data_IF_239384294210
#
_entry.id   IF_239384294210
#
_cell.length_a   1.000
_cell.length_b   1.000
_cell.length_c   1.000
_cell.angle_alpha   90.00
_cell.angle_beta   90.00
_cell.angle_gamma   90.00
#
_symmetry.space_group_name_H-M   'P 1'
#
loop_
_entity.id
_entity.type
_entity.pdbx_description
1 polymer ?
#
# COMPACT_ATOMS: atom_id res chain seq x y z
N UNK A 1 10.28 -9.63 -3.61
CA UNK A 1 8.85 -9.46 -2.91
C UNK A 1 7.88 -10.51 -3.17
N UNK A 2 7.13 -11.19 -2.17
CA UNK A 2 6.05 -12.05 -2.87
C UNK A 2 5.32 -11.72 -3.79
N UNK A 3 5.01 -12.65 -5.09
CA UNK A 3 4.33 -12.48 -6.54
C UNK A 3 2.66 -11.90 -5.76
N UNK A 4 2.35 -12.36 -4.74
CA UNK A 4 0.68 -11.68 -4.14
C UNK A 4 1.02 -10.03 -3.79
N UNK A 5 2.05 -9.22 -2.63
CA UNK A 5 2.50 -8.43 -2.83
C UNK A 5 2.09 -7.87 -3.76
N UNK A 6 3.03 -7.91 -4.99
CA UNK A 6 3.13 -7.17 -6.31
C UNK A 6 1.70 -6.99 -6.86
N UNK A 7 0.81 -8.10 -7.11
CA UNK A 7 -0.56 -8.71 -6.77
C UNK A 7 -1.64 -7.58 -6.92
N UNK A 8 -0.94 -7.23 -5.34
CA UNK A 8 -2.38 -6.45 -4.67
C UNK A 8 -1.74 -4.65 -5.25
N UNK A 9 -0.30 -4.73 -4.78
CA UNK A 9 0.06 -3.29 -5.36
C UNK A 9 -0.41 -2.93 -6.69
N UNK A 10 -0.11 -3.70 -8.03
CA UNK A 10 -0.39 -3.32 -9.16
C UNK A 10 -2.19 -3.48 -9.36
N UNK A 11 -2.96 -4.10 -8.64
CA UNK A 11 -4.39 -4.09 -8.31
C UNK A 11 -5.08 -2.66 -7.99
N UNK A 12 -4.33 -2.49 -7.06
CA UNK A 12 -4.60 -0.72 -6.39
C UNK A 12 -3.95 0.13 -7.30
N UNK A 13 -2.66 -0.04 -7.66
CA UNK A 13 -2.29 1.47 -8.70
C UNK A 13 -2.74 1.54 -9.37
N UNK A 14 -3.60 0.80 -10.64
CA UNK A 14 -4.46 0.74 -11.90
C UNK A 14 -5.64 1.09 -11.53
N UNK A 15 -5.81 1.06 -10.44
CA UNK A 15 -7.30 1.51 -10.02
C UNK A 15 -8.71 0.02 -9.97
N UNK A 16 -8.20 -0.83 -10.26
CA UNK A 16 -8.90 -1.55 -10.78
C UNK A 16 -9.11 -2.27 -9.32
N UNK A 17 -8.65 -2.00 -8.26
CA UNK A 17 -9.42 -1.95 -6.73
C UNK A 17 -8.85 -1.42 -5.66
N UNK A 18 -9.35 -0.34 -5.53
CA UNK A 18 -9.01 0.74 -4.32
C UNK A 18 -10.26 0.66 -3.15
N UNK A 19 -10.57 -0.83 -3.40
CA UNK A 19 -11.19 -0.67 -1.75
C UNK A 19 -10.53 -0.80 -0.55
N UNK A 20 -11.24 -0.44 0.58
CA UNK A 20 -10.37 -0.56 1.75
C UNK A 20 -10.37 -2.16 2.48
N UNK A 21 -10.92 -3.13 1.62
CA UNK A 21 -10.65 -4.63 1.39
C UNK A 21 -9.26 -4.75 1.19
N UNK A 22 -9.12 -4.22 -0.25
CA UNK A 22 -7.82 -4.05 -0.81
C UNK A 22 -6.29 -4.32 -0.06
N UNK A 23 -6.72 -2.33 0.52
CA UNK A 23 -6.21 -1.76 1.19
C UNK A 23 -5.40 -2.73 2.04
N UNK A 24 -6.68 -2.98 3.56
CA UNK A 24 -6.15 -3.84 3.97
C UNK A 24 -5.56 -5.10 4.35
N UNK A 25 -5.40 -5.51 2.94
CA UNK A 25 -4.86 -6.94 2.22
C UNK A 25 -3.45 -6.68 2.29
N UNK A 26 -3.48 -5.50 1.79
CA UNK A 26 -2.17 -5.07 1.54
C UNK A 26 -0.96 -4.60 3.00
N UNK A 27 -2.21 -3.97 3.54
CA UNK A 27 -1.22 -3.75 4.95
C UNK A 27 -0.74 -4.84 5.97
N UNK A 28 -1.46 -5.75 6.08
CA UNK A 28 -1.18 -7.13 6.60
C UNK A 28 0.12 -7.77 5.87
N UNK A 29 0.12 -7.78 4.48
CA UNK A 29 0.55 -8.44 3.55
C UNK A 29 2.16 -7.93 3.59
N UNK A 30 1.87 -6.68 3.75
CA UNK A 30 3.57 -6.12 4.03
C UNK A 30 4.04 -5.65 5.16
N UNK A 31 3.18 -5.61 6.14
CA UNK A 31 3.35 -5.96 7.59
C UNK A 31 4.62 -7.46 8.41
N UNK A 32 3.50 -8.46 7.69
CA UNK A 32 4.19 -9.45 7.43
C UNK A 32 5.19 -10.07 7.15
N UNK A 33 5.48 -9.31 5.68
CA UNK A 33 7.00 -9.49 5.46
C UNK A 33 7.93 -8.64 5.63
N UNK A 34 7.56 -7.59 5.84
CA UNK A 34 8.49 -6.34 6.35
C UNK A 34 8.42 -5.86 7.40
N UNK A 35 8.16 -6.76 8.52
CA UNK A 35 7.88 -6.44 9.76
C UNK A 35 8.91 -5.23 10.56
N UNK A 36 10.85 -5.19 9.97
CA UNK A 36 11.80 -4.45 10.51
C UNK A 36 12.09 -3.30 9.50
N UNK A 37 11.62 -3.52 8.31
CA UNK A 37 11.72 -2.37 7.38
C UNK A 37 11.02 -1.14 7.34
N UNK A 38 11.62 -0.47 8.27
CA UNK A 38 11.31 1.26 8.45
C UNK A 38 10.58 1.88 7.82
N UNK A 39 11.09 1.77 6.31
CA UNK A 39 10.26 2.53 5.19
C UNK A 39 8.97 1.94 4.77
N UNK A 40 9.13 -0.09 4.85
CA UNK A 40 7.61 -0.21 4.41
C UNK A 40 6.81 -0.26 5.52
N UNK A 41 7.07 0.23 6.75
CA UNK A 41 6.56 0.13 8.19
C UNK A 41 5.74 1.86 7.70
N UNK A 42 6.29 2.83 7.53
CA UNK A 42 5.54 4.25 7.05
C UNK A 42 4.69 3.79 5.54
N UNK A 43 4.69 2.84 4.67
CA UNK A 43 3.64 2.58 4.45
C UNK A 43 2.25 1.77 4.87
N UNK A 44 2.72 0.81 5.60
CA UNK A 44 1.93 0.06 6.46
C UNK A 44 0.49 1.07 7.24
N UNK A 45 1.58 1.83 8.02
CA UNK A 45 0.78 2.56 8.69
C UNK A 45 -0.02 3.57 7.69
N UNK A 46 0.55 4.26 6.53
CA UNK A 46 -0.20 5.08 5.60
C UNK A 46 -1.69 4.03 5.43
N UNK A 47 -1.30 3.04 4.80
CA UNK A 47 -2.22 2.21 4.50
C UNK A 47 -3.77 2.10 5.43
N UNK A 48 -3.08 1.98 6.82
CA UNK A 48 -4.00 2.11 8.12
C UNK A 48 -4.93 2.93 7.94
N UNK A 49 -4.32 4.23 7.58
CA UNK A 49 -4.77 5.50 7.48
C UNK A 49 -5.88 5.89 5.87
N UNK A 50 -5.92 5.10 5.45
CA UNK A 50 -6.95 5.18 4.12
C UNK A 50 -7.94 5.22 4.38
N UNK A 51 -8.48 5.45 3.34
CA UNK A 51 -10.47 5.72 3.05
C UNK A 51 -10.48 5.96 1.55
N UNK A 52 -11.53 5.18 1.18
CA UNK A 52 -11.77 5.45 -0.48
C UNK A 52 -12.50 7.06 0.25
N UNK A 53 -11.81 7.99 -1.18
CA UNK A 53 -11.92 9.24 -0.91
C UNK A 53 -11.65 10.15 0.39
N UNK A 54 -11.04 9.32 1.18
CA UNK A 54 -10.10 10.11 1.93
C UNK A 54 -11.04 10.73 2.82
N UNK A 55 -10.38 11.84 3.65
CA UNK A 55 -10.74 12.68 4.93
C UNK A 55 -10.21 13.54 5.34
N UNK A 56 -10.84 14.96 6.08
CA UNK A 56 -9.67 15.75 6.64
C UNK A 56 -8.44 14.82 7.41
N UNK A 57 -8.47 13.75 7.53
CA UNK A 57 -6.77 13.01 8.38
C UNK A 57 -6.15 11.74 7.65
N UNK A 58 -7.43 10.92 6.27
CA UNK A 58 -7.19 10.47 6.03
C UNK A 58 -6.60 10.37 4.38
N UNK A 59 -5.92 9.45 4.26
CA UNK A 59 -5.27 9.24 2.40
C UNK A 59 -6.57 9.04 1.82
N UNK A 60 -6.34 9.29 0.54
CA UNK A 60 -7.59 8.80 -0.31
C UNK A 60 -6.79 7.92 -1.53
N UNK A 61 -7.46 7.70 -2.35
CA UNK A 61 -6.91 6.61 -3.60
C UNK A 61 -5.40 7.01 -3.91
N UNK A 62 -5.57 8.44 -3.96
CA UNK A 62 -4.07 9.20 -5.33
C UNK A 62 -2.85 9.05 -4.48
N UNK A 63 -3.33 9.90 -2.83
CA UNK A 63 -2.20 9.58 -2.02
C UNK A 63 -1.59 8.24 -1.74
N UNK A 64 -2.51 7.34 -1.45
CA UNK A 64 -2.07 5.80 -1.62
C UNK A 64 -1.29 5.24 -2.92
N UNK A 65 -1.97 5.20 -3.92
CA UNK A 65 -1.03 5.15 -5.02
C UNK A 65 -0.05 5.30 -5.16
N UNK A 66 0.10 6.67 -4.77
CA UNK A 66 1.40 7.60 -4.58
C UNK A 66 2.87 6.53 -4.01
N UNK A 67 1.91 6.48 -2.74
CA UNK A 67 3.03 5.78 -1.76
C UNK A 67 3.54 4.35 -2.46
N UNK A 68 2.27 3.59 -2.60
CA UNK A 68 2.65 2.15 -2.92
C UNK A 68 3.57 2.12 -4.35
N UNK A 69 3.21 2.80 -5.48
CA UNK A 69 4.37 2.89 -6.43
C UNK A 69 5.40 3.43 -5.89
N UNK A 70 6.05 4.28 -5.04
CA UNK A 70 7.12 4.27 -4.28
C UNK A 70 7.95 3.12 -3.49
N UNK A 71 6.82 2.20 -2.79
CA UNK A 71 7.03 1.20 -2.03
C UNK A 71 7.42 0.25 -3.12
N UNK A 72 6.37 -0.27 -4.51
CA UNK A 72 6.91 -1.20 -5.28
C UNK A 72 8.54 -0.93 -5.99
N UNK A 73 9.05 0.58 -6.00
CA UNK A 73 10.13 0.84 -6.63
C UNK A 73 11.42 0.52 -5.48
N UNK A 74 11.17 0.91 -4.46
CA UNK A 74 12.26 1.06 -3.66
C UNK A 74 12.30 -1.30 -2.89
N UNK A 75 11.20 -1.78 -2.98
CA UNK A 75 11.44 -3.04 -2.75
C UNK A 75 11.99 -3.86 -4.09
N UNK A 76 12.16 -3.19 -5.39
CA UNK A 76 12.32 -3.95 -6.87
C UNK A 76 14.25 -3.46 -6.13
N UNK A 77 14.76 -2.12 -5.72
CA UNK A 77 16.04 -1.79 -5.65
C UNK A 77 16.14 -1.07 -6.78
N UNK A 78 14.92 -0.05 -6.99
CA UNK A 78 15.35 0.57 -8.21
C UNK A 78 14.96 2.04 -7.74
#
# INVERSE_FOLDING_TARGET
MSPDIRALIETFTSGADTSITNANALEVALDLAYPENEYVQETVVMLAMYRPGGGEFLFDEEAICGRLAETLRYLEGK
#
